data_IF_110417770286
#
_entry.id   IF_110417770286
#
_cell.length_a   1.000
_cell.length_b   1.000
_cell.length_c   1.000
_cell.angle_alpha   90.00
_cell.angle_beta   90.00
_cell.angle_gamma   90.00
#
_symmetry.space_group_name_H-M   'P 1'
#
loop_
_entity.id
_entity.type
_entity.pdbx_description
1 polymer ?
#
# COMPACT_ATOMS: atom_id res chain seq x y z
N UNK A 1 95.03 3.09 13.81
CA UNK A 1 95.44 4.66 14.46
C UNK A 1 94.13 4.54 14.73
N UNK A 2 93.60 4.44 16.32
CA UNK A 2 93.98 5.79 17.30
C UNK A 2 93.00 6.82 16.44
N UNK A 3 92.44 7.59 17.84
CA UNK A 3 91.83 7.04 19.19
C UNK A 3 90.64 7.35 19.75
N UNK A 4 90.03 7.33 20.27
CA UNK A 4 89.32 8.33 21.57
C UNK A 4 89.62 8.67 22.20
N UNK A 5 89.51 9.85 23.27
CA UNK A 5 88.06 9.49 23.82
C UNK A 5 87.27 11.11 24.16
N UNK A 6 86.02 11.37 24.56
CA UNK A 6 85.62 11.55 25.94
C UNK A 6 84.16 12.09 26.35
N UNK A 7 83.73 12.02 27.44
CA UNK A 7 83.25 12.09 28.36
C UNK A 7 82.41 13.76 28.13
N UNK A 8 81.30 13.86 28.79
CA UNK A 8 80.84 15.07 29.65
C UNK A 8 79.10 15.24 29.24
N UNK A 9 78.58 14.98 30.49
CA UNK A 9 77.59 14.78 30.98
C UNK A 9 76.35 16.18 30.91
N UNK A 10 75.05 16.10 31.24
CA UNK A 10 74.27 17.37 32.34
C UNK A 10 72.70 16.27 31.68
N UNK A 11 72.21 16.01 32.14
CA UNK A 11 71.19 16.13 33.51
C UNK A 11 69.99 17.25 32.98
N UNK A 12 69.17 17.06 32.72
CA UNK A 12 67.54 17.75 33.41
C UNK A 12 66.85 18.01 32.44
N UNK A 13 65.58 17.74 32.21
CA UNK A 13 64.07 17.93 32.70
C UNK A 13 63.12 17.15 31.89
N UNK A 14 62.76 16.37 33.04
CA UNK A 14 61.26 15.61 32.80
C UNK A 14 60.27 16.61 32.68
N UNK A 15 59.27 16.82 31.55
CA UNK A 15 57.89 17.76 31.88
C UNK A 15 57.07 16.93 31.56
N UNK A 16 56.12 16.39 32.88
CA UNK A 16 54.93 15.43 33.28
C UNK A 16 54.06 16.31 32.38
N UNK A 17 53.74 15.52 31.14
CA UNK A 17 52.62 16.06 30.75
C UNK A 17 50.77 14.96 31.37
N UNK A 18 50.19 15.18 32.58
CA UNK A 18 49.13 14.81 32.45
C UNK A 18 48.16 14.72 31.34
N UNK A 19 47.80 13.74 30.97
CA UNK A 19 46.65 12.89 30.15
C UNK A 19 45.66 13.16 31.10
N UNK A 20 44.48 13.94 30.53
CA UNK A 20 43.33 14.35 31.29
C UNK A 20 42.64 13.22 30.11
N UNK A 21 42.30 11.64 30.40
CA UNK A 21 41.39 10.62 29.83
C UNK A 21 39.86 11.15 29.97
N UNK A 22 39.97 12.21 29.15
CA UNK A 22 38.12 12.35 29.22
C UNK A 22 37.42 11.10 28.47
N UNK A 23 36.34 10.28 28.74
CA UNK A 23 35.99 9.13 28.24
C UNK A 23 34.88 10.30 27.00
N UNK A 24 35.58 10.05 25.77
CA UNK A 24 34.50 10.88 24.71
C UNK A 24 33.47 9.68 24.51
N UNK A 25 33.29 8.41 24.22
CA UNK A 25 33.32 7.25 23.82
C UNK A 25 31.76 7.30 24.27
N UNK A 26 31.31 7.93 25.72
CA UNK A 26 30.10 7.73 26.32
C UNK A 26 29.31 8.43 26.17
N UNK A 27 29.27 9.48 25.40
CA UNK A 27 28.60 10.62 24.82
C UNK A 27 27.64 10.48 23.46
N UNK A 28 28.50 9.70 22.65
CA UNK A 28 27.99 9.21 20.81
C UNK A 28 27.16 8.51 21.14
N UNK A 29 26.92 7.12 22.59
CA UNK A 29 26.13 6.18 22.42
C UNK A 29 25.01 6.79 23.11
N UNK A 30 25.02 7.53 23.85
CA UNK A 30 23.49 8.11 24.58
C UNK A 30 22.78 9.26 23.83
N UNK A 31 23.55 9.75 22.71
CA UNK A 31 22.88 10.53 21.59
C UNK A 31 21.71 9.90 20.56
N UNK A 32 22.82 8.86 20.36
CA UNK A 32 21.69 7.38 19.38
C UNK A 32 20.62 7.02 19.62
N UNK A 33 20.40 7.00 20.91
CA UNK A 33 18.96 6.37 21.81
C UNK A 33 18.37 7.67 22.19
N UNK A 34 18.30 8.86 22.22
CA UNK A 34 17.64 9.84 22.55
C UNK A 34 16.75 10.63 20.64
N UNK A 35 17.50 10.13 19.64
CA UNK A 35 16.63 10.06 18.52
C UNK A 35 15.97 9.63 17.93
N UNK A 36 16.23 8.25 18.78
CA UNK A 36 15.31 6.88 17.74
C UNK A 36 13.77 7.03 18.11
N UNK A 37 14.05 7.57 19.97
CA UNK A 37 12.60 7.01 20.64
C UNK A 37 11.09 7.58 20.06
N UNK A 38 11.09 9.09 18.85
CA UNK A 38 9.89 9.15 19.19
C UNK A 38 9.79 8.70 17.84
N UNK A 39 10.22 8.01 16.67
CA UNK A 39 10.11 7.48 15.64
C UNK A 39 9.36 5.48 16.14
N UNK A 40 9.97 5.33 16.77
CA UNK A 40 10.06 3.32 17.41
C UNK A 40 8.02 4.02 17.92
N UNK A 41 8.31 4.72 18.84
CA UNK A 41 6.72 4.70 19.92
C UNK A 41 5.91 5.05 19.02
N UNK A 42 5.86 6.08 17.70
CA UNK A 42 4.67 6.16 16.72
C UNK A 42 4.41 4.86 15.98
N UNK A 43 5.34 4.72 15.13
CA UNK A 43 5.29 3.12 14.54
C UNK A 43 4.69 2.21 15.19
N UNK A 44 5.03 2.09 16.15
CA UNK A 44 4.41 0.49 17.70
C UNK A 44 2.79 1.21 17.75
N UNK A 45 2.75 2.66 17.92
CA UNK A 45 1.36 2.93 17.90
C UNK A 45 0.23 2.76 16.80
N UNK A 46 1.08 2.70 15.89
CA UNK A 46 0.01 2.81 14.66
C UNK A 46 0.13 1.49 13.91
N UNK A 47 0.96 0.26 14.23
CA UNK A 47 0.68 -0.95 14.52
C UNK A 47 -0.46 -1.79 15.33
N UNK A 48 -0.71 -1.14 16.42
CA UNK A 48 -1.52 -1.05 17.82
C UNK A 48 -2.96 -0.88 16.96
N UNK A 49 -2.80 0.04 16.31
CA UNK A 49 -4.44 0.79 15.71
C UNK A 49 -5.04 -0.19 14.92
N UNK A 50 -4.33 -0.38 14.23
CA UNK A 50 -4.52 -1.36 12.15
C UNK A 50 -4.87 -3.19 12.87
N UNK A 51 -4.09 -3.64 13.96
CA UNK A 51 -4.24 -4.82 14.78
C UNK A 51 -5.98 -4.78 15.57
N UNK A 52 -6.09 -3.42 16.17
CA UNK A 52 -7.10 -3.18 17.13
C UNK A 52 -8.39 -2.96 15.99
N UNK A 53 -8.39 -2.50 14.75
CA UNK A 53 -9.47 -2.20 13.56
C UNK A 53 -9.45 -3.83 13.14
N UNK A 54 -8.82 -4.65 12.92
CA UNK A 54 -8.88 -6.04 12.06
C UNK A 54 -9.27 -6.96 13.39
N UNK A 55 -9.13 -6.46 14.73
CA UNK A 55 -9.81 -7.41 16.14
C UNK A 55 -11.38 -7.17 15.91
N UNK A 56 -11.53 -5.70 15.46
CA UNK A 56 -12.43 -5.28 15.97
C UNK A 56 -13.67 -6.21 14.87
N UNK A 57 -13.12 -6.34 13.45
CA UNK A 57 -13.52 -6.90 12.80
C UNK A 57 -14.05 -8.62 12.47
N UNK A 58 -13.02 -9.40 13.50
CA UNK A 58 -13.19 -10.61 14.11
C UNK A 58 -14.27 -10.77 14.62
N UNK A 59 -14.14 -9.64 15.76
CA UNK A 59 -15.78 -9.58 16.60
C UNK A 59 -16.73 -9.75 16.20
N UNK A 60 -16.68 -8.77 15.36
CA UNK A 60 -18.49 -8.21 14.39
C UNK A 60 -18.67 -9.31 13.14
N UNK A 61 -17.67 -9.89 12.21
CA UNK A 61 -17.67 -10.43 11.46
C UNK A 61 -17.12 -11.85 11.22
N UNK A 62 -16.40 -12.20 11.99
CA UNK A 62 -16.17 -13.64 12.61
C UNK A 62 -14.47 -14.04 11.83
N UNK A 63 -14.38 -15.27 12.38
CA UNK A 63 -12.75 -15.89 11.30
C UNK A 63 -12.20 -15.58 10.14
N UNK A 64 -13.27 -16.03 9.60
CA UNK A 64 -12.74 -16.15 8.30
C UNK A 64 -12.41 -14.91 7.50
N UNK A 65 -13.31 -13.80 7.30
CA UNK A 65 -13.88 -11.93 6.60
C UNK A 65 -12.60 -12.24 7.45
N UNK A 66 -12.00 -12.05 9.02
CA UNK A 66 -10.90 -11.68 9.48
C UNK A 66 -9.82 -12.22 8.59
N UNK A 67 -9.55 -13.37 8.52
CA UNK A 67 -8.40 -13.91 8.21
C UNK A 67 -7.86 -13.82 6.65
N UNK A 68 -8.72 -13.60 5.71
CA UNK A 68 -9.18 -12.89 4.36
C UNK A 68 -8.55 -11.23 4.52
N UNK A 69 -9.27 -11.05 5.03
CA UNK A 69 -8.86 -9.19 5.02
C UNK A 69 -7.47 -8.95 5.93
N UNK A 70 -7.40 -9.47 6.54
CA UNK A 70 -5.65 -9.84 7.77
C UNK A 70 -4.84 -9.72 6.62
N UNK A 71 -4.75 -11.09 5.67
CA UNK A 71 -3.97 -11.49 4.88
C UNK A 71 -3.74 -10.90 4.31
N UNK A 72 -4.48 -10.08 3.31
CA UNK A 72 -4.73 -8.47 2.38
C UNK A 72 -4.14 -7.75 2.65
N UNK A 73 -4.19 -7.37 4.24
CA UNK A 73 -3.19 -5.72 4.32
C UNK A 73 -1.81 -6.54 4.58
N UNK A 74 -1.66 -7.33 5.16
CA UNK A 74 -0.35 -8.18 5.61
C UNK A 74 0.36 -8.62 4.34
N UNK A 75 -0.16 -8.60 2.83
CA UNK A 75 0.31 -9.04 1.85
C UNK A 75 1.13 -7.84 1.46
N UNK A 76 0.52 -6.60 1.31
CA UNK A 76 1.35 -5.25 0.57
C UNK A 76 1.53 -4.08 1.64
N UNK A 77 2.53 -4.23 2.14
CA UNK A 77 3.54 -3.27 2.94
C UNK A 77 2.94 -1.80 2.40
N UNK A 78 2.62 -1.48 1.22
CA UNK A 78 2.13 0.01 1.09
C UNK A 78 0.48 0.29 1.49
N UNK A 79 -0.36 -0.90 1.16
CA UNK A 79 -1.55 -0.76 1.76
C UNK A 79 -1.97 -0.52 3.65
N UNK A 80 -0.82 -1.56 4.30
CA UNK A 80 -0.87 -1.18 5.59
C UNK A 80 -0.26 -0.03 5.65
N UNK A 81 0.95 0.58 5.39
CA UNK A 81 1.39 1.73 5.73
C UNK A 81 0.47 3.10 5.83
N UNK A 82 -0.31 3.24 4.45
CA UNK A 82 -1.59 4.05 4.51
C UNK A 82 -2.66 3.71 5.10
N UNK A 83 -3.00 2.56 5.59
CA UNK A 83 -4.37 2.44 7.19
C UNK A 83 -3.86 2.75 7.86
N UNK A 84 -2.23 2.33 8.25
CA UNK A 84 -1.91 2.76 9.55
C UNK A 84 -2.14 4.32 9.53
N UNK A 85 -1.41 5.43 9.06
CA UNK A 85 -1.19 6.65 8.54
C UNK A 85 -2.58 7.27 8.58
N UNK A 86 -4.13 6.52 8.07
CA UNK A 86 -5.76 7.00 7.69
C UNK A 86 -5.97 6.70 9.12
N UNK A 87 -5.55 5.68 9.95
CA UNK A 87 -5.85 5.50 11.39
C UNK A 87 -5.14 6.72 12.18
N UNK A 88 -3.79 7.02 11.98
CA UNK A 88 -3.75 7.98 13.00
C UNK A 88 -3.75 9.39 13.02
N UNK A 89 -4.17 9.42 12.12
CA UNK A 89 -5.27 10.82 11.02
C UNK A 89 -6.61 10.94 11.75
N UNK A 90 -7.36 9.92 12.30
CA UNK A 90 -8.64 9.42 12.08
C UNK A 90 -9.58 9.35 10.88
N UNK A 91 -8.98 9.34 10.38
CA UNK A 91 -9.56 9.33 8.77
C UNK A 91 -10.28 8.48 7.61
N UNK A 92 -9.23 7.02 8.95
CA UNK A 92 -10.09 5.91 8.46
C UNK A 92 -10.28 5.11 9.69
N UNK A 93 -11.63 4.32 10.11
CA UNK A 93 -11.98 3.80 11.39
C UNK A 93 -12.23 2.24 11.32
N UNK A 94 -11.73 1.76 10.08
CA UNK A 94 -11.84 0.58 9.65
C UNK A 94 -13.24 -0.39 9.00
N UNK A 95 -13.22 -1.48 9.39
CA UNK A 95 -13.98 -2.24 8.57
C UNK A 95 -15.42 -2.75 9.06
N UNK A 96 -16.49 -2.73 8.35
CA UNK A 96 -17.56 -3.53 8.19
C UNK A 96 -17.91 -4.70 7.31
N UNK A 97 -18.09 -5.59 7.72
CA UNK A 97 -18.05 -6.89 7.05
C UNK A 97 -19.53 -7.65 7.08
N UNK A 98 -20.87 -7.70 6.40
CA UNK A 98 -22.00 -7.69 6.66
C UNK A 98 -22.99 -8.53 5.33
N UNK A 99 -23.59 -9.34 5.42
CA UNK A 99 -24.37 -10.12 4.45
C UNK A 99 -24.95 -9.28 3.62
N UNK A 100 -25.08 -9.31 2.17
CA UNK A 100 -25.17 -8.51 1.01
C UNK A 100 -27.19 -8.15 1.79
N UNK A 101 -27.68 -9.05 2.17
CA UNK A 101 -29.10 -8.82 2.60
C UNK A 101 -29.49 -7.97 3.58
N UNK A 102 -28.41 -7.87 4.71
CA UNK A 102 -28.38 -6.62 5.61
C UNK A 102 -27.88 -5.07 5.17
N UNK A 103 -27.39 -5.16 4.06
CA UNK A 103 -27.05 -3.49 3.06
C UNK A 103 -28.41 -2.76 3.26
N UNK A 104 -28.05 -1.51 3.62
CA UNK A 104 -29.25 -0.52 3.18
C UNK A 104 -29.74 -0.30 1.67
N UNK A 105 -30.81 0.08 1.71
CA UNK A 105 -31.62 -0.05 0.55
C UNK A 105 -30.92 1.02 -0.26
N UNK A 106 -30.39 0.65 -1.36
CA UNK A 106 -29.69 2.18 -2.65
C UNK A 106 -28.50 1.99 -1.55
N UNK A 107 -27.41 1.21 -1.09
CA UNK A 107 -26.24 1.09 -0.38
C UNK A 107 -25.62 -0.02 -1.04
N UNK A 108 -24.66 0.01 -1.61
CA UNK A 108 -23.79 -1.28 -2.08
C UNK A 108 -24.65 -1.81 -3.43
N UNK A 109 -25.07 -0.98 -4.60
CA UNK A 109 -25.62 -1.14 -5.25
C UNK A 109 -25.36 -2.58 -6.20
N UNK A 110 -24.99 -2.57 -7.31
CA UNK A 110 -24.55 -3.96 -8.09
C UNK A 110 -23.68 -4.90 -7.19
N UNK A 111 -23.15 -4.29 -6.36
CA UNK A 111 -21.51 -3.84 -6.02
C UNK A 111 -21.08 -4.22 -4.44
N UNK A 112 -20.81 -5.07 -4.18
CA UNK A 112 -20.53 -5.95 -2.74
C UNK A 112 -19.64 -4.80 -1.84
N UNK A 113 -19.05 -3.78 -2.42
CA UNK A 113 -18.28 -2.79 -0.95
C UNK A 113 -17.54 -1.57 -1.56
N UNK A 114 -18.37 -0.51 -0.27
CA UNK A 114 -17.93 0.71 -0.84
C UNK A 114 -17.77 1.47 0.60
N UNK A 115 -17.18 2.76 0.50
CA UNK A 115 -16.80 3.41 1.65
C UNK A 115 -18.24 4.28 2.27
N UNK A 116 -18.02 4.17 3.95
CA UNK A 116 -18.92 4.96 4.39
C UNK A 116 -18.54 5.18 5.58
N UNK A 117 -18.89 6.63 6.02
CA UNK A 117 -18.30 7.07 7.69
C UNK A 117 -16.97 6.95 7.47
N UNK A 118 -16.14 6.59 6.49
CA UNK A 118 -14.50 6.20 6.87
C UNK A 118 -14.46 5.29 7.09
N UNK A 119 -15.39 4.44 6.54
CA UNK A 119 -14.88 2.77 7.31
C UNK A 119 -14.97 2.10 5.78
N UNK A 120 -14.76 1.16 5.49
CA UNK A 120 -14.43 0.08 4.08
C UNK A 120 -15.67 -0.80 4.57
N UNK A 121 -16.59 -0.88 3.68
CA UNK A 121 -17.70 -2.01 4.01
C UNK A 121 -17.76 -2.77 2.88
N UNK A 122 -18.09 -4.28 2.85
CA UNK A 122 -17.75 -4.89 2.44
C UNK A 122 -18.75 -6.37 2.45
N UNK A 123 -19.51 -6.99 1.91
CA UNK A 123 -20.18 -7.83 1.53
C UNK A 123 -19.32 -9.41 1.88
N UNK A 124 -20.18 -10.17 2.66
CA UNK A 124 -19.90 -11.60 2.49
C UNK A 124 -19.59 -11.88 1.47
N UNK A 125 -20.43 -11.82 0.45
CA UNK A 125 -20.98 -12.34 -0.87
C UNK A 125 -19.52 -11.87 -1.85
N UNK A 126 -19.15 -10.76 -1.75
CA UNK A 126 -18.22 -9.92 -2.40
C UNK A 126 -16.46 -10.80 -1.94
N UNK A 127 -16.45 -10.98 -0.56
CA UNK A 127 -14.92 -11.37 0.09
C UNK A 127 -15.10 -12.83 -0.90
N UNK A 128 -16.13 -13.85 -1.22
CA UNK A 128 -16.29 -14.80 -1.49
C UNK A 128 -16.04 -14.84 -2.81
N UNK A 129 -16.52 -13.96 -3.86
CA UNK A 129 -15.85 -13.74 -5.22
C UNK A 129 -14.73 -13.18 -4.94
N UNK A 130 -13.92 -12.10 -4.26
CA UNK A 130 -12.43 -12.09 -3.92
C UNK A 130 -11.76 -12.50 -3.85
N UNK A 131 -12.02 -13.86 -3.12
CA UNK A 131 -10.99 -15.31 -3.21
C UNK A 131 -10.88 -16.14 -4.77
N UNK A 132 -11.65 -15.62 -5.14
CA UNK A 132 -11.87 -16.23 -6.81
C UNK A 132 -10.30 -15.86 -7.43
N UNK A 133 -8.89 -16.13 -7.57
CA UNK A 133 -7.70 -15.93 -7.86
C UNK A 133 -7.57 -16.14 -9.45
N UNK A 134 -8.44 -17.00 -10.22
CA UNK A 134 -8.12 -17.23 -11.46
C UNK A 134 -9.59 -17.40 -12.64
N UNK A 135 -9.40 -16.64 -13.41
CA UNK A 135 -10.58 -16.72 -14.83
C UNK A 135 -10.02 -17.50 -15.80
N UNK A 136 -8.94 -17.78 -16.34
CA UNK A 136 -8.28 -18.95 -16.96
C UNK A 136 -8.18 -19.74 -16.76
N UNK A 137 -7.97 -21.33 -16.95
CA UNK A 137 -7.47 -22.22 -16.42
C UNK A 137 -6.06 -23.20 -17.01
N UNK A 138 -4.96 -22.42 -17.74
CA UNK A 138 -3.63 -22.28 -17.26
C UNK A 138 -2.93 -21.96 -16.62
N UNK A 139 -2.33 -23.35 -16.10
CA UNK A 139 -1.29 -23.11 -14.82
C UNK A 139 -0.25 -23.23 -14.89
N UNK A 140 0.85 -22.72 -15.05
CA UNK A 140 2.84 -23.06 -14.50
C UNK A 140 2.74 -23.12 -13.29
N UNK A 141 3.73 -23.65 -12.92
CA UNK A 141 4.44 -23.70 -11.19
C UNK A 141 4.51 -22.88 -10.77
N UNK A 142 4.78 -21.99 -11.49
CA UNK A 142 5.75 -20.41 -11.02
C UNK A 142 4.84 -19.10 -11.07
N UNK A 143 3.01 -19.31 -11.61
CA UNK A 143 2.29 -18.80 -11.62
C UNK A 143 2.11 -18.05 -10.24
N UNK A 144 1.91 -16.80 -10.02
CA UNK A 144 1.76 -15.66 -9.22
C UNK A 144 -0.07 -15.82 -9.17
N UNK A 145 -0.86 -15.97 -8.16
CA UNK A 145 -2.01 -15.31 -8.21
C UNK A 145 -2.54 -14.14 -7.80
N UNK A 146 -3.80 -13.45 -8.66
CA UNK A 146 -3.75 -12.09 -7.74
C UNK A 146 -4.41 -12.10 -6.64
N UNK A 147 -4.32 -10.98 -5.73
CA UNK A 147 -4.92 -10.79 -4.53
C UNK A 147 -5.98 -9.91 -4.61
N UNK A 148 -7.38 -10.61 -5.15
CA UNK A 148 -8.00 -9.31 -5.55
C UNK A 148 -8.02 -8.75 -4.30
N UNK A 149 -8.34 -9.37 -3.13
CA UNK A 149 -8.76 -8.54 -1.65
C UNK A 149 -7.80 -7.34 -1.14
N UNK A 150 -6.66 -7.50 -1.71
CA UNK A 150 -5.71 -6.16 -1.94
C UNK A 150 -6.03 -5.11 -2.49
N UNK A 151 -6.18 -5.75 -3.95
CA UNK A 151 -7.25 -4.49 -4.98
C UNK A 151 -7.90 -3.94 -4.41
N UNK A 152 -9.14 -4.16 -3.89
CA UNK A 152 -10.25 -3.95 -3.87
C UNK A 152 -10.11 -2.97 -2.17
N UNK A 153 -9.22 -3.27 -1.33
CA UNK A 153 -9.02 -2.47 0.14
C UNK A 153 -8.37 -1.57 -0.51
N UNK A 154 -7.19 -1.58 -1.51
CA UNK A 154 -6.56 -0.24 -1.56
C UNK A 154 -6.91 0.98 -2.55
N UNK A 155 -8.56 0.34 -3.57
CA UNK A 155 -9.13 1.07 -4.09
C UNK A 155 -10.06 2.20 -3.06
N UNK A 156 -10.66 1.44 -2.53
CA UNK A 156 -11.97 2.03 -1.36
C UNK A 156 -10.83 2.47 -0.46
N UNK A 157 -9.64 2.18 0.36
CA UNK A 157 -9.07 3.48 1.05
C UNK A 157 -8.70 4.49 0.08
N UNK A 158 -8.44 4.60 -1.08
CA UNK A 158 -7.73 5.92 -2.11
C UNK A 158 -9.24 6.69 -1.84
N UNK A 159 -10.37 5.89 -1.94
CA UNK A 159 -12.08 7.07 -1.69
C UNK A 159 -12.02 7.46 -0.64
N UNK A 160 -11.30 7.07 0.59
CA UNK A 160 -11.42 7.08 1.99
C UNK A 160 -10.59 8.73 1.62
N UNK A 161 -9.15 8.36 0.88
CA UNK A 161 -8.28 9.56 1.21
C UNK A 161 -8.29 10.73 0.11
N UNK A 162 -9.53 10.51 -0.75
CA UNK A 162 -9.89 11.49 -1.90
C UNK A 162 -11.54 11.62 -2.04
N UNK A 163 -12.37 12.32 -1.05
CA UNK A 163 -13.59 11.94 -1.12
C UNK A 163 -14.14 12.54 -2.96
N UNK A 164 -15.64 11.92 -2.95
CA UNK A 164 -15.75 12.03 -4.32
C UNK A 164 -16.10 13.61 -4.67
N UNK A 165 -16.02 14.53 -5.20
CA UNK A 165 -16.18 15.79 -5.14
C UNK A 165 -17.93 16.22 -5.07
N UNK A 166 -18.18 16.91 -4.85
CA UNK A 166 -19.96 17.48 -4.44
C UNK A 166 -20.69 17.49 -6.05
N UNK A 167 -21.60 16.40 -6.50
CA UNK A 167 -22.49 17.11 -7.50
C UNK A 167 -22.78 17.95 -7.82
N UNK A 168 -23.58 18.64 -6.85
CA UNK A 168 -23.22 20.46 -6.69
C UNK A 168 -22.48 21.44 -7.15
N UNK A 169 -21.91 21.18 -6.91
CA UNK A 169 -20.24 22.07 -6.96
C UNK A 169 -19.99 22.47 -8.61
N UNK A 170 -20.09 21.42 -9.46
CA UNK A 170 -19.92 21.68 -11.09
C UNK A 170 -21.04 21.18 -12.00
N UNK A 171 -21.11 22.10 -13.07
CA UNK A 171 -21.72 21.19 -14.41
C UNK A 171 -21.71 19.30 -14.16
N UNK A 172 -22.64 18.71 -14.61
CA UNK A 172 -22.38 17.31 -14.78
C UNK A 172 -21.80 16.59 -15.66
N UNK A 173 -21.23 17.06 -16.45
CA UNK A 173 -19.85 16.72 -17.53
C UNK A 173 -18.78 16.91 -17.01
N UNK A 174 -18.52 17.57 -16.21
CA UNK A 174 -17.27 17.84 -15.46
C UNK A 174 -17.12 17.28 -14.10
N UNK A 175 -18.07 17.04 -13.34
CA UNK A 175 -18.41 16.28 -12.23
C UNK A 175 -18.27 14.65 -12.86
N UNK A 176 -18.79 13.84 -14.02
CA UNK A 176 -18.67 12.69 -14.22
C UNK A 176 -16.87 12.57 -14.72
N UNK A 177 -16.33 13.47 -15.39
CA UNK A 177 -15.51 13.23 -15.50
C UNK A 177 -14.43 13.05 -14.45
N UNK A 178 -14.40 13.84 -13.63
CA UNK A 178 -13.60 14.42 -12.26
C UNK A 178 -13.98 12.73 -11.39
N UNK A 179 -15.03 12.35 -11.42
CA UNK A 179 -15.49 11.03 -10.85
C UNK A 179 -14.96 10.15 -11.42
N UNK A 180 -14.64 9.63 -12.25
CA UNK A 180 -14.02 8.87 -13.64
C UNK A 180 -12.61 8.80 -13.11
N UNK A 181 -11.84 10.27 -13.27
CA UNK A 181 -10.59 10.20 -12.71
C UNK A 181 -9.89 10.03 -11.56
N UNK A 182 -10.96 9.94 -10.73
CA UNK A 182 -10.69 9.43 -9.19
C UNK A 182 -10.69 7.90 -9.36
N UNK A 183 -12.15 7.64 -10.25
CA UNK A 183 -11.95 6.09 -10.02
C UNK A 183 -10.79 5.22 -11.23
N UNK A 184 -10.55 5.94 -11.99
CA UNK A 184 -9.11 5.68 -12.81
C UNK A 184 -8.04 5.70 -11.69
N UNK A 185 -8.12 6.29 -10.58
CA UNK A 185 -7.01 6.66 -9.75
C UNK A 185 -6.38 5.84 -8.75
N UNK A 186 -7.68 5.32 -8.55
CA UNK A 186 -7.93 4.02 -7.60
C UNK A 186 -8.17 3.04 -8.03
N UNK A 187 -7.82 2.46 -9.27
CA UNK A 187 -7.58 1.55 -10.07
C UNK A 187 -6.43 1.14 -10.19
N UNK A 188 -5.56 2.73 -10.52
CA UNK A 188 -4.15 2.35 -10.71
C UNK A 188 -3.90 2.40 -9.34
N UNK A 189 -4.09 2.71 -8.04
CA UNK A 189 -3.45 2.18 -6.78
C UNK A 189 -3.91 1.14 -6.57
N UNK A 190 -5.52 -0.06 -6.66
CA UNK A 190 -5.19 -0.94 -6.58
C UNK A 190 -4.41 -1.94 -7.30
N UNK A 191 -4.28 -1.64 -8.45
CA UNK A 191 -3.02 -2.27 -9.38
C UNK A 191 -1.74 -3.10 -8.27
N UNK A 192 -1.32 -1.27 -7.81
CA UNK A 192 0.28 -1.48 -7.77
C UNK A 192 0.31 -2.29 -6.36
N UNK A 193 -0.94 -1.84 -5.12
CA UNK A 193 -0.79 -2.64 -4.00
C UNK A 193 -0.56 -4.07 -4.38
N UNK A 194 -1.67 -4.58 -4.93
CA UNK A 194 -2.06 -6.30 -6.15
C UNK A 194 -0.27 -6.80 -6.36
N UNK A 195 0.35 -6.26 -7.03
CA UNK A 195 1.81 -6.44 -7.79
C UNK A 195 2.57 -6.46 -6.60
N UNK A 196 2.29 -5.49 -5.45
CA UNK A 196 3.11 -5.90 -4.50
C UNK A 196 2.95 -6.73 -3.82
N UNK A 197 1.71 -7.16 -3.55
CA UNK A 197 1.33 -8.86 -2.67
C UNK A 197 1.97 -9.61 -3.88
N UNK A 198 1.32 -9.75 -5.02
CA UNK A 198 2.04 -10.63 -5.59
C UNK A 198 3.59 -11.14 -5.70
N UNK A 199 4.48 -9.87 -5.54
CA UNK A 199 6.02 -9.57 -5.35
C UNK A 199 6.29 -10.58 -3.83
N UNK A 200 5.35 -9.77 -2.77
CA UNK A 200 6.01 -10.78 -1.59
C UNK A 200 5.36 -12.13 -1.46
N UNK A 201 4.35 -12.87 -2.42
CA UNK A 201 4.18 -14.21 -2.42
C UNK A 201 5.39 -14.86 -3.25
N UNK A 202 6.02 -13.97 -4.20
CA UNK A 202 7.06 -14.77 -5.42
C UNK A 202 8.20 -14.30 -4.42
N UNK A 203 8.26 -14.91 -2.94
CA UNK A 203 9.53 -15.06 -2.23
C UNK A 203 10.11 -13.27 -1.98
N UNK A 204 9.70 -12.19 -2.44
CA UNK A 204 9.74 -10.87 -2.45
C UNK A 204 10.60 -10.18 -3.78
N UNK A 205 10.46 -11.28 -4.71
CA UNK A 205 10.93 -11.38 -5.97
C UNK A 205 10.24 -10.49 -7.03
N UNK A 206 10.97 -9.54 -7.77
CA UNK A 206 9.66 -9.06 -8.85
C UNK A 206 9.04 -9.78 -9.96
N UNK A 207 8.18 -9.75 -10.07
CA UNK A 207 7.62 -10.53 -11.19
C UNK A 207 8.10 -10.30 -12.67
N UNK A 208 8.76 -11.34 -13.37
CA UNK A 208 8.75 -11.48 -14.82
C UNK A 208 7.25 -11.24 -15.51
N UNK A 209 7.82 -10.53 -17.09
CA UNK A 209 6.69 -9.93 -17.78
C UNK A 209 5.87 -10.88 -18.03
N UNK A 210 5.90 -12.26 -18.37
CA UNK A 210 4.80 -13.68 -18.09
C UNK A 210 3.69 -13.86 -16.73
N UNK A 211 4.58 -13.59 -15.94
CA UNK A 211 3.85 -13.31 -14.55
C UNK A 211 2.94 -12.20 -14.80
N UNK A 212 3.40 -11.19 -14.98
CA UNK A 212 2.73 -9.78 -15.27
C UNK A 212 1.63 -9.80 -15.63
N UNK A 213 1.68 -10.41 -16.46
CA UNK A 213 0.62 -10.21 -17.85
C UNK A 213 -0.34 -11.51 -17.30
N UNK A 214 -0.07 -12.49 -16.47
CA UNK A 214 -0.62 -13.14 -16.32
C UNK A 214 -1.95 -12.77 -15.15
N UNK A 215 -1.38 -12.13 -13.97
CA UNK A 215 -1.66 -11.46 -13.11
C UNK A 215 -2.63 -10.52 -13.57
N UNK A 216 -2.26 -9.85 -14.53
CA UNK A 216 -3.42 -8.64 -15.16
C UNK A 216 -4.63 -9.27 -16.07
N UNK A 217 -4.17 -10.48 -16.50
CA UNK A 217 -5.20 -11.22 -17.01
C UNK A 217 -5.93 -12.24 -16.19
N UNK A 218 -5.63 -12.53 -15.00
CA UNK A 218 -6.47 -12.74 -13.94
C UNK A 218 -7.05 -12.23 -13.01
N UNK A 219 -6.85 -11.26 -12.52
CA UNK A 219 -7.65 -9.66 -11.87
C UNK A 219 -8.72 -9.80 -12.78
N UNK A 220 -9.84 -9.53 -11.32
CA UNK A 220 -10.94 -9.46 -11.96
C UNK A 220 -11.79 -8.33 -12.21
N UNK A 221 -10.11 -7.16 -12.25
CA UNK A 221 -10.21 -5.88 -12.87
C UNK A 221 -9.74 -5.53 -13.63
N UNK A 222 -9.20 -6.83 -14.36
CA UNK A 222 -8.48 -6.33 -15.80
C UNK A 222 -9.14 -5.80 -16.89
N UNK A 223 -10.70 -5.80 -17.05
CA UNK A 223 -11.36 -4.88 -18.18
C UNK A 223 -10.90 -3.51 -17.87
N UNK A 224 -10.34 -3.27 -17.24
CA UNK A 224 -10.03 -1.62 -16.71
C UNK A 224 -8.95 -0.93 -17.31
N UNK A 225 -7.83 -1.93 -16.94
CA UNK A 225 -6.88 -1.89 -17.60
C UNK A 225 -6.35 -2.21 -19.13
N UNK A 226 -7.41 -3.35 -19.67
CA UNK A 226 -7.26 -3.83 -20.87
C UNK A 226 -8.18 -2.74 -21.82
N UNK A 227 -9.15 -1.92 -21.27
CA UNK A 227 -9.39 -0.93 -21.95
C UNK A 227 -8.25 0.19 -22.14
N UNK A 228 -7.71 0.54 -20.99
CA UNK A 228 -6.80 1.77 -21.12
C UNK A 228 -5.94 1.17 -21.85
N UNK A 229 -5.22 0.09 -21.79
CA UNK A 229 -4.21 -0.34 -22.92
C UNK A 229 -4.51 0.20 -24.30
N UNK A 230 -5.74 -0.52 -24.86
CA UNK A 230 -6.36 -0.34 -26.21
C UNK A 230 -7.27 1.02 -26.35
N UNK A 231 -6.59 2.44 -25.50
CA UNK A 231 -6.91 3.50 -25.71
C UNK A 231 -6.11 4.48 -27.13
N UNK A 232 -6.61 4.30 -28.11
CA UNK A 232 -5.90 5.11 -28.92
C UNK A 232 -5.20 6.63 -28.70
N UNK A 233 -5.98 7.17 -27.78
CA UNK A 233 -5.17 8.93 -27.56
C UNK A 233 -4.19 8.66 -26.65
N UNK A 234 -4.61 7.82 -25.80
CA UNK A 234 -3.15 7.55 -24.69
C UNK A 234 -3.25 6.58 -23.98
N UNK A 235 -2.25 5.67 -24.85
CA UNK A 235 -2.58 4.33 -24.14
C UNK A 235 -1.89 4.14 -23.03
N UNK A 236 -2.50 3.33 -21.58
CA UNK A 236 -1.71 3.14 -20.11
C UNK A 236 -0.50 2.34 -20.47
N UNK A 237 0.40 3.25 -19.48
CA UNK A 237 1.81 2.41 -19.53
C UNK A 237 2.43 1.88 -18.19
N UNK A 238 2.82 0.79 -18.20
CA UNK A 238 3.56 0.15 -17.32
C UNK A 238 4.66 0.57 -17.11
N UNK A 239 5.24 0.87 -15.84
CA UNK A 239 6.89 0.80 -15.59
C UNK A 239 7.40 -0.23 -15.99
N UNK A 240 9.20 -0.73 -16.15
CA UNK A 240 9.54 -2.16 -16.37
C UNK A 240 9.64 -3.36 -14.91
N UNK A 241 8.40 -2.76 -14.35
CA UNK A 241 8.24 -3.58 -12.99
C UNK A 241 6.66 -4.29 -12.72
N UNK A 242 6.19 -3.60 -14.07
CA UNK A 242 4.59 -3.88 -14.49
C UNK A 242 4.01 -2.95 -13.63
N UNK A 243 4.32 -1.89 -12.54
CA UNK A 243 3.65 -0.75 -11.30
C UNK A 243 2.92 0.22 -12.93
N UNK A 244 2.27 0.72 -12.30
CA UNK A 244 1.67 2.23 -12.81
C UNK A 244 1.71 3.19 -12.30
N UNK A 245 2.87 4.10 -13.07
CA UNK A 245 2.94 5.54 -12.22
C UNK A 245 1.31 6.28 -12.54
N UNK A 246 1.14 6.62 -11.38
CA UNK A 246 -0.08 7.62 -10.81
C UNK A 246 -0.11 8.58 -11.43
N UNK A 247 -0.01 9.79 -12.61
CA UNK A 247 0.12 10.57 -13.30
C UNK A 247 -1.12 11.11 -14.21
N UNK A 248 -1.17 12.10 -15.06
CA UNK A 248 -2.55 12.14 -15.46
C UNK A 248 -2.71 11.63 -17.05
N UNK A 249 -1.84 11.12 -17.65
CA UNK A 249 -1.38 10.83 -18.66
C UNK A 249 -2.31 8.82 -18.65
N UNK A 250 -2.07 8.26 -17.43
CA UNK A 250 -2.00 6.87 -17.14
C UNK A 250 -3.83 7.14 -16.52
N UNK A 251 -3.91 7.99 -15.70
CA UNK A 251 -4.93 8.72 -15.28
C UNK A 251 -6.28 8.32 -16.09
N UNK A 252 -5.97 9.44 -17.33
CA UNK A 252 -6.86 9.66 -18.57
C UNK A 252 -6.71 8.38 -19.34
N UNK A 253 -6.13 7.93 -19.61
CA UNK A 253 -6.55 6.46 -19.91
C UNK A 253 -7.42 5.54 -19.67
N UNK A 254 -7.23 5.43 -18.65
CA UNK A 254 -7.95 4.69 -18.22
C UNK A 254 -9.58 5.33 -17.33
N UNK A 255 -9.44 6.53 -17.45
CA UNK A 255 -10.81 7.15 -17.29
C UNK A 255 -11.89 7.57 -17.99
N UNK A 256 -11.26 7.58 -19.34
CA UNK A 256 -12.10 7.93 -20.88
C UNK A 256 -13.26 6.33 -20.96
N UNK A 257 -11.99 5.33 -21.02
CA UNK A 257 -13.51 4.26 -21.49
C UNK A 257 -13.70 3.78 -20.20
N UNK A 258 -13.73 3.86 -18.81
CA UNK A 258 -14.52 3.68 -17.39
C UNK A 258 -15.92 4.71 -18.38
N UNK A 259 -15.76 5.76 -18.70
CA UNK A 259 -16.67 6.66 -18.99
C UNK A 259 -17.36 6.56 -19.81
N UNK A 260 -17.03 5.51 -21.07
CA UNK A 260 -17.68 5.19 -21.88
C UNK A 260 -18.70 3.65 -21.64
N UNK A 261 -17.67 2.77 -20.37
CA UNK A 261 -18.19 1.00 -19.67
C UNK A 261 -19.42 1.09 -19.13
N UNK A 262 -19.82 1.95 -18.46
CA UNK A 262 -20.79 2.14 -17.48
C UNK A 262 -20.00 1.29 -16.26
N UNK A 263 -18.81 0.80 -16.14
CA UNK A 263 -18.35 -0.05 -14.82
C UNK A 263 -17.54 -0.28 -13.75
N UNK A 264 -17.99 0.37 -12.87
CA UNK A 264 -16.78 -0.51 -11.76
C UNK A 264 -18.00 -1.12 -10.85
N UNK A 265 -17.01 -2.62 -10.04
CA UNK A 265 -18.17 -2.89 -9.18
C UNK A 265 -17.79 -2.57 -7.51
N UNK A 266 -17.22 -1.78 -6.83
CA UNK A 266 -16.71 -1.48 -6.38
C UNK A 266 -16.90 0.91 -6.23
N UNK A 267 -18.08 1.04 -5.31
CA UNK A 267 -18.25 2.45 -5.36
C UNK A 267 -17.68 3.22 -3.92
#
# INVERSE_FOLDING_TARGET
>A
MSASPERSGSRGFFMMYRAVKFPFASLLLALALLAGAPAVVHAAGQAVRLSAALQDLKDKSGAEAHAQVAAAVEASAQLRDRMEDLLSRDRFKGFVVLPKAQLPSGKGGRFGGYVEDSKIVLTLELLTQLRKSRYFDVVESDDVPPNNTTFALAHLLHHIEHPKPAPLSMPIQSYLLASMQQEASAFIVGWNAMLEAAETSNSGRPLNTRQQAQLLLNTRYAFAFHLGMENKAKALEFDGHGAIELNEANITAIATPLLKARMADIE
#
